data_IF_816025756452
#
_entry.id   IF_816025756452
#
_cell.length_a   1.000
_cell.length_b   1.000
_cell.length_c   1.000
_cell.angle_alpha   90.00
_cell.angle_beta   90.00
_cell.angle_gamma   90.00
#
_symmetry.space_group_name_H-M   'P 1'
#
loop_
_entity.id
_entity.type
_entity.pdbx_description
1 polymer ?
#
# COMPACT_ATOMS: atom_id res chain seq x y z
N UNK A 1 -42.01 51.25 -35.57
CA UNK A 1 -40.95 51.35 -34.79
C UNK A 1 -40.37 49.88 -33.64
N UNK A 2 -40.03 48.66 -34.99
CA UNK A 2 -39.34 47.53 -34.64
C UNK A 2 -37.80 47.19 -35.06
N UNK A 3 -37.15 48.01 -35.62
CA UNK A 3 -36.27 47.90 -36.56
C UNK A 3 -34.45 48.13 -35.93
N UNK A 4 -34.99 48.98 -34.70
CA UNK A 4 -33.53 49.68 -33.88
C UNK A 4 -32.74 48.57 -32.90
N UNK A 5 -33.72 47.66 -32.48
CA UNK A 5 -33.00 46.49 -31.39
C UNK A 5 -32.55 45.38 -32.06
N UNK A 6 -32.42 45.46 -33.49
CA UNK A 6 -31.74 44.08 -34.20
C UNK A 6 -29.95 44.30 -34.14
N UNK A 7 -30.10 45.46 -34.67
CA UNK A 7 -28.42 45.98 -34.97
C UNK A 7 -28.20 45.92 -33.64
N UNK A 8 -28.32 46.47 -32.68
CA UNK A 8 -27.29 46.19 -31.52
C UNK A 8 -27.37 45.06 -30.69
N UNK A 9 -27.89 43.72 -31.13
CA UNK A 9 -27.66 42.74 -30.40
C UNK A 9 -26.64 41.66 -31.33
N UNK A 10 -26.58 41.73 -32.47
CA UNK A 10 -25.36 41.34 -33.25
C UNK A 10 -24.27 41.58 -33.02
N UNK A 11 -23.50 42.53 -32.91
CA UNK A 11 -22.51 42.84 -31.89
C UNK A 11 -22.09 42.34 -30.28
N UNK A 12 -23.44 42.52 -29.77
CA UNK A 12 -23.13 41.74 -28.30
C UNK A 12 -22.39 40.43 -28.37
N UNK A 13 -23.17 39.76 -28.82
CA UNK A 13 -23.08 38.02 -28.97
C UNK A 13 -21.59 38.29 -29.72
N UNK A 14 -21.33 38.86 -30.43
CA UNK A 14 -20.12 38.76 -31.14
C UNK A 14 -18.74 38.96 -29.93
N UNK A 15 -18.88 39.63 -29.35
CA UNK A 15 -17.89 40.42 -28.00
C UNK A 15 -18.36 39.35 -27.00
N UNK A 16 -19.40 38.56 -26.76
CA UNK A 16 -19.75 37.50 -26.06
C UNK A 16 -19.49 36.21 -26.17
N UNK A 17 -19.72 36.03 -27.05
CA UNK A 17 -18.92 34.67 -27.84
C UNK A 17 -17.21 34.69 -28.08
N UNK A 18 -16.19 35.86 -28.06
CA UNK A 18 -15.57 36.11 -28.22
C UNK A 18 -14.57 36.14 -26.51
N UNK A 19 -15.56 36.57 -25.81
CA UNK A 19 -15.06 37.04 -24.73
C UNK A 19 -14.90 35.30 -24.03
N UNK A 20 -16.27 34.40 -24.26
CA UNK A 20 -16.00 33.34 -23.64
C UNK A 20 -15.21 32.02 -24.41
N UNK A 21 -14.54 32.04 -25.65
CA UNK A 21 -13.43 31.58 -25.80
C UNK A 21 -12.30 31.65 -25.37
N UNK A 22 -12.04 33.19 -24.98
CA UNK A 22 -11.11 33.83 -24.66
C UNK A 22 -10.79 33.29 -23.39
N UNK A 23 -11.81 32.88 -22.45
CA UNK A 23 -11.99 33.14 -20.67
C UNK A 23 -11.81 30.97 -20.89
N UNK A 24 -12.26 30.07 -21.80
CA UNK A 24 -11.64 28.74 -22.06
C UNK A 24 -10.19 28.67 -22.55
N UNK A 25 -9.77 29.76 -23.23
CA UNK A 25 -8.19 29.45 -23.62
C UNK A 25 -7.26 30.02 -22.30
N UNK A 26 -7.76 30.66 -21.68
CA UNK A 26 -6.65 30.90 -20.41
C UNK A 26 -7.07 30.05 -19.25
N UNK A 27 -8.59 29.29 -19.44
CA UNK A 27 -8.41 28.38 -18.42
C UNK A 27 -7.88 26.75 -19.23
N UNK A 28 -7.70 26.69 -19.87
CA UNK A 28 -6.78 26.01 -20.73
C UNK A 28 -5.47 25.92 -20.68
N UNK A 29 -4.76 27.58 -20.61
CA UNK A 29 -3.27 27.94 -20.72
C UNK A 29 -3.20 27.60 -18.48
N UNK A 30 -3.81 28.19 -17.89
CA UNK A 30 -3.92 27.75 -16.60
C UNK A 30 -3.46 26.66 -16.15
N UNK A 31 -4.64 25.66 -16.54
CA UNK A 31 -4.30 24.52 -16.14
C UNK A 31 -3.34 23.68 -16.55
N UNK A 32 -2.73 24.06 -17.97
CA UNK A 32 -1.12 23.66 -18.67
C UNK A 32 -0.42 23.98 -17.60
N UNK A 33 -0.47 25.39 -17.39
CA UNK A 33 0.64 25.94 -16.78
C UNK A 33 0.75 25.26 -15.01
N UNK A 34 -0.36 24.87 -14.24
CA UNK A 34 -0.77 24.59 -13.15
C UNK A 34 -0.23 22.67 -12.95
N UNK A 35 -0.29 22.08 -14.58
CA UNK A 35 0.68 20.64 -14.65
C UNK A 35 1.63 20.67 -14.75
N UNK A 36 1.97 22.08 -15.93
CA UNK A 36 4.05 22.21 -15.72
C UNK A 36 4.15 22.73 -14.75
N UNK A 37 3.83 23.18 -13.55
CA UNK A 37 4.21 23.24 -12.32
C UNK A 37 4.47 21.99 -11.79
N UNK A 38 3.44 21.05 -11.52
CA UNK A 38 3.38 19.91 -10.75
C UNK A 38 4.57 18.93 -11.40
N UNK A 39 4.84 19.00 -12.52
CA UNK A 39 5.75 18.17 -13.27
C UNK A 39 7.17 18.91 -12.76
N UNK A 40 7.36 20.21 -12.92
CA UNK A 40 8.45 21.05 -12.71
C UNK A 40 8.76 20.67 -11.05
N UNK A 41 7.83 20.52 -10.00
CA UNK A 41 8.23 20.60 -8.90
C UNK A 41 8.13 19.15 -8.35
N UNK A 42 8.21 17.99 -9.28
CA UNK A 42 8.27 16.72 -8.70
C UNK A 42 9.93 16.69 -9.77
N UNK A 43 11.02 17.09 -8.67
CA UNK A 43 11.88 16.56 -8.79
C UNK A 43 11.92 14.93 -8.52
N UNK A 44 12.09 14.65 -10.07
CA UNK A 44 11.81 12.76 -10.16
C UNK A 44 13.34 12.00 -8.85
N UNK A 45 12.88 11.84 -7.95
CA UNK A 45 13.39 10.82 -6.94
C UNK A 45 14.35 9.47 -7.79
N UNK A 46 15.42 10.06 -7.88
CA UNK A 46 16.03 9.05 -8.83
C UNK A 46 16.13 7.72 -7.43
N UNK A 47 16.42 6.53 -7.99
CA UNK A 47 16.38 5.47 -7.31
C UNK A 47 17.56 5.63 -6.12
N UNK A 48 18.55 5.62 -6.46
CA UNK A 48 19.88 6.17 -6.07
C UNK A 48 19.71 7.01 -4.68
N UNK A 49 18.50 8.06 -4.67
CA UNK A 49 18.47 9.12 -3.54
C UNK A 49 17.32 8.62 -2.88
N UNK A 50 16.56 7.94 -3.27
CA UNK A 50 15.32 7.14 -2.37
C UNK A 50 16.08 5.95 -1.72
N UNK A 51 17.29 5.17 -1.97
CA UNK A 51 18.46 3.81 -1.09
C UNK A 51 18.61 4.14 0.19
N UNK A 52 19.21 3.85 0.97
CA UNK A 52 18.41 2.47 1.25
C UNK A 52 16.73 2.45 1.17
N UNK A 53 16.01 1.82 0.37
CA UNK A 53 14.62 1.50 0.92
C UNK A 53 14.65 0.82 1.60
N UNK A 54 13.22 1.81 2.57
CA UNK A 54 12.77 1.22 3.55
C UNK A 54 10.84 0.73 3.37
N UNK A 55 10.68 -0.56 3.59
CA UNK A 55 9.17 -0.76 3.61
C UNK A 55 8.31 -0.32 4.69
N UNK A 56 7.52 0.11 4.41
CA UNK A 56 6.80 0.48 5.74
C UNK A 56 5.34 -0.97 5.28
N UNK A 57 5.44 -1.57 6.13
CA UNK A 57 4.25 -2.97 5.74
C UNK A 57 3.12 -2.27 6.87
N UNK A 58 2.00 -1.90 5.74
CA UNK A 58 0.46 -1.49 7.21
C UNK A 58 -0.22 -3.52 6.77
N UNK A 59 -0.99 -3.27 8.00
CA UNK A 59 -1.18 -4.61 8.04
C UNK A 59 -2.62 -4.83 6.45
N UNK A 60 -2.30 -5.97 6.50
CA UNK A 60 -3.69 -6.15 5.13
C UNK A 60 -3.68 -4.99 4.08
N UNK A 61 -2.75 -4.72 3.65
CA UNK A 61 -1.94 -3.58 2.05
C UNK A 61 -1.41 -4.43 1.52
N UNK A 62 -1.03 -5.90 1.47
CA UNK A 62 -0.89 -6.92 0.22
C UNK A 62 1.08 -7.00 0.90
N UNK A 63 1.11 -7.96 1.25
CA UNK A 63 2.71 -8.30 2.11
C UNK A 63 3.00 -8.75 0.44
N UNK A 64 2.39 -9.18 -0.83
CA UNK A 64 3.19 -9.22 -2.03
C UNK A 64 4.46 -8.76 -2.07
N UNK A 65 3.81 -7.29 -1.89
CA UNK A 65 4.90 -6.13 -2.27
C UNK A 65 6.49 -6.10 -2.04
N UNK A 66 6.88 -6.86 -1.27
CA UNK A 66 8.16 -7.51 -0.92
C UNK A 66 8.81 -8.32 -1.85
N UNK A 67 7.68 -8.66 -2.83
CA UNK A 67 8.76 -9.14 -3.89
C UNK A 67 9.27 -7.96 -5.12
N UNK A 68 8.25 -6.83 -5.17
CA UNK A 68 9.00 -6.04 -5.85
C UNK A 68 10.19 -5.17 -5.50
N UNK A 69 10.50 -5.16 -4.29
CA UNK A 69 11.27 -4.59 -4.04
C UNK A 69 12.87 -5.65 -3.94
N UNK A 70 12.57 -6.43 -3.38
CA UNK A 70 13.51 -7.56 -3.12
C UNK A 70 14.50 -7.62 -4.23
N UNK A 71 12.97 -7.70 -5.68
CA UNK A 71 14.06 -8.22 -7.13
C UNK A 71 14.02 -6.93 -7.44
N UNK A 72 14.36 -5.36 -7.19
CA UNK A 72 14.83 -4.42 -7.96
C UNK A 72 16.34 -4.73 -8.46
N UNK A 73 16.31 -4.12 -9.08
CA UNK A 73 17.56 -4.23 -9.62
C UNK A 73 19.05 -3.97 -8.71
N UNK A 74 19.81 -5.10 -8.23
CA UNK A 74 20.94 -4.73 -7.11
C UNK A 74 20.27 -4.55 -5.90
N UNK A 75 19.06 -5.10 -5.53
CA UNK A 75 18.56 -5.16 -3.87
C UNK A 75 18.74 -6.07 -3.49
N UNK A 76 18.20 -7.33 -4.07
CA UNK A 76 18.54 -8.97 -3.63
C UNK A 76 19.25 -9.47 -4.74
N UNK A 77 20.38 -9.49 -5.31
CA UNK A 77 20.72 -10.65 -6.20
C UNK A 77 21.03 -11.70 -6.49
N UNK A 78 21.31 -12.31 -5.34
CA UNK A 78 21.12 -13.84 -4.67
C UNK A 78 19.67 -14.15 -5.00
N UNK A 79 18.43 -13.70 -4.97
CA UNK A 79 17.18 -14.50 -5.31
C UNK A 79 17.07 -14.73 -6.26
N UNK A 80 17.29 -14.44 -7.29
CA UNK A 80 17.57 -14.38 -9.20
C UNK A 80 16.02 -13.99 -9.45
N UNK A 81 15.67 -15.23 -9.68
CA UNK A 81 14.01 -15.02 -10.63
C UNK A 81 12.81 -15.48 -9.47
N UNK A 82 13.73 -15.73 -8.08
CA UNK A 82 12.16 -16.95 -7.09
C UNK A 82 11.23 -16.15 -6.72
N UNK A 83 10.11 -16.39 -6.65
CA UNK A 83 9.42 -15.87 -5.80
C UNK A 83 9.52 -15.56 -4.02
N UNK A 84 9.32 -14.58 -3.29
CA UNK A 84 9.66 -14.91 -2.02
C UNK A 84 8.12 -15.23 -1.36
N UNK A 85 7.92 -16.89 -1.20
CA UNK A 85 6.69 -16.90 -0.77
C UNK A 85 7.15 -18.51 0.46
N UNK A 86 5.45 -18.73 0.71
CA UNK A 86 5.80 -19.97 1.92
C UNK A 86 6.57 -20.64 1.20
N UNK A 87 6.41 -21.58 -0.01
CA UNK A 87 7.07 -22.21 -0.50
C UNK A 87 8.74 -22.26 -0.60
N UNK A 88 9.12 -21.17 -0.84
CA UNK A 88 10.56 -20.47 -1.49
C UNK A 88 11.45 -20.67 0.39
N UNK A 89 10.79 -19.47 1.46
CA UNK A 89 11.65 -19.53 2.37
C UNK A 89 11.32 -20.67 3.73
N UNK A 90 9.65 -21.13 3.39
CA UNK A 90 9.48 -22.12 4.48
C UNK A 90 8.96 -21.41 5.63
N UNK A 91 8.18 -21.47 6.44
CA UNK A 91 7.65 -20.95 7.80
C UNK A 91 6.57 -21.06 7.64
N UNK A 92 5.60 -21.51 6.88
CA UNK A 92 3.80 -21.48 6.49
C UNK A 92 3.33 -20.02 6.97
N UNK A 93 2.22 -19.80 8.04
CA UNK A 93 1.77 -18.30 7.98
C UNK A 93 2.52 -17.60 8.61
N UNK A 94 4.20 -17.64 9.21
CA UNK A 94 5.24 -16.85 9.35
C UNK A 94 6.02 -16.58 8.34
N UNK A 95 6.53 -16.97 7.14
CA UNK A 95 6.69 -17.14 6.08
C UNK A 95 7.27 -15.75 6.02
N UNK A 96 6.93 -14.36 6.12
CA UNK A 96 7.41 -13.51 5.49
C UNK A 96 8.30 -12.50 7.33
N UNK A 97 7.90 -13.05 7.99
CA UNK A 97 9.08 -12.18 9.21
C UNK A 97 10.51 -13.58 9.42
N UNK A 98 10.08 -14.75 8.95
CA UNK A 98 11.10 -15.38 8.74
C UNK A 98 12.01 -15.27 7.24
N UNK A 99 11.84 -14.90 6.21
CA UNK A 99 12.63 -14.20 5.33
C UNK A 99 13.45 -12.94 5.78
N UNK A 100 12.85 -12.24 6.49
CA UNK A 100 13.13 -10.63 7.20
C UNK A 100 14.42 -10.98 8.12
N UNK A 101 13.96 -12.18 8.86
CA UNK A 101 15.57 -12.33 10.06
C UNK A 101 16.26 -12.83 9.28
N UNK A 102 15.96 -14.26 8.88
CA UNK A 102 17.26 -14.93 8.37
C UNK A 102 17.86 -14.97 7.27
N UNK A 103 17.21 -14.57 5.95
CA UNK A 103 17.17 -14.78 4.76
C UNK A 103 17.69 -13.38 3.95
N UNK A 104 16.87 -12.04 4.15
CA UNK A 104 17.12 -10.89 3.84
C UNK A 104 18.40 -10.10 4.05
N UNK A 105 19.27 -10.71 5.16
CA UNK A 105 20.23 -9.85 5.39
C UNK A 105 21.52 -10.50 4.71
N UNK A 106 21.33 -11.59 4.33
CA UNK A 106 22.53 -12.88 3.79
C UNK A 106 22.39 -12.85 2.45
N UNK A 107 20.74 -11.74 1.67
CA UNK A 107 20.43 -12.34 -0.05
C UNK A 107 20.33 -10.63 -0.22
N UNK A 108 20.56 -9.51 0.17
CA UNK A 108 20.09 -8.29 0.16
C UNK A 108 21.08 -7.10 0.79
N UNK A 109 21.53 -6.29 -0.48
CA UNK A 109 22.43 -5.34 -0.03
C UNK A 109 21.86 -4.34 1.13
N UNK A 110 22.55 -3.69 2.24
CA UNK A 110 21.65 -2.90 3.04
C UNK A 110 22.17 -1.23 2.87
N UNK A 111 22.74 -0.83 1.86
CA UNK A 111 22.79 0.20 1.00
C UNK A 111 21.72 0.09 0.21
N UNK A 112 20.81 -0.45 0.14
CA UNK A 112 19.68 -0.50 -1.22
C UNK A 112 18.51 -1.01 -0.42
N UNK A 113 18.07 -1.63 0.48
CA UNK A 113 17.15 -2.45 1.12
C UNK A 113 17.44 -2.23 2.44
N UNK A 114 16.85 -1.92 3.30
CA UNK A 114 16.58 -2.28 4.74
C UNK A 114 15.45 -4.00 5.37
N UNK A 115 16.50 -4.57 5.41
CA UNK A 115 15.82 -5.59 6.00
C UNK A 115 15.83 -6.03 7.57
N UNK A 116 15.88 -5.14 8.07
CA UNK A 116 15.50 -4.86 9.36
C UNK A 116 14.36 -4.38 9.71
N UNK A 117 13.59 -4.80 9.72
CA UNK A 117 11.85 -4.81 10.49
C UNK A 117 12.34 -5.02 11.89
N UNK A 118 11.14 -4.39 12.76
CA UNK A 118 11.26 -4.83 14.21
C UNK A 118 11.06 -6.39 14.33
N UNK A 119 11.40 -7.04 15.61
CA UNK A 119 10.97 -8.30 15.60
C UNK A 119 9.18 -8.66 15.47
N UNK A 120 8.64 -7.33 15.76
CA UNK A 120 7.39 -6.99 15.51
C UNK A 120 6.66 -6.75 14.53
N UNK A 121 5.51 -7.60 13.82
CA UNK A 121 5.77 -7.06 12.12
C UNK A 121 4.53 -5.74 12.88
N UNK A 122 4.47 -5.09 11.56
CA UNK A 122 3.69 -3.69 11.80
C UNK A 122 3.74 -2.70 13.13
N UNK A 123 4.78 -2.50 12.86
CA UNK A 123 5.39 -1.21 14.03
C UNK A 123 5.32 0.09 13.50
N UNK A 124 5.22 1.30 14.34
CA UNK A 124 5.38 2.24 14.16
C UNK A 124 6.87 2.69 13.01
N UNK A 125 6.58 3.51 12.54
CA UNK A 125 7.94 3.92 11.87
C UNK A 125 9.15 4.64 13.16
N UNK A 126 8.64 5.47 13.69
CA UNK A 126 9.49 5.99 14.83
C UNK A 126 10.44 6.84 13.72
N UNK A 127 11.14 8.27 14.52
CA UNK A 127 11.93 8.77 14.24
C UNK A 127 11.82 9.07 12.33
N UNK A 128 11.03 9.58 12.30
CA UNK A 128 10.34 9.93 11.11
C UNK A 128 11.56 10.18 9.68
N UNK A 129 12.19 11.46 10.29
CA UNK A 129 12.87 12.39 10.54
C UNK A 129 14.53 11.86 9.77
N UNK A 130 14.68 10.98 9.98
CA UNK A 130 15.71 9.94 9.33
C UNK A 130 15.89 9.22 8.48
N UNK A 131 14.15 8.62 8.17
CA UNK A 131 13.93 7.88 6.85
C UNK A 131 13.06 8.81 6.00
N UNK A 132 12.95 9.80 6.24
CA UNK A 132 12.43 11.00 5.54
C UNK A 132 13.11 10.56 3.92
N UNK A 133 12.22 10.21 3.17
CA UNK A 133 12.25 10.10 1.25
C UNK A 133 13.28 8.92 1.25
N UNK A 134 12.97 8.18 2.25
CA UNK A 134 13.05 6.30 1.81
C UNK A 134 12.47 5.34 2.03
N UNK A 135 11.11 6.24 2.45
CA UNK A 135 9.94 5.09 2.72
C UNK A 135 9.35 4.57 1.26
N UNK A 136 8.93 3.06 1.54
CA UNK A 136 8.03 2.63 0.65
C UNK A 136 6.91 2.15 1.11
N UNK A 137 5.35 2.12 0.51
CA UNK A 137 4.50 1.28 1.16
C UNK A 137 3.48 1.02 0.20
N UNK A 138 2.75 0.33 0.65
CA UNK A 138 1.62 0.20 -0.24
C UNK A 138 -0.05 0.49 0.56
N UNK A 139 -0.93 0.94 0.49
CA UNK A 139 -1.81 1.71 0.90
C UNK A 139 -3.47 1.34 0.59
N UNK A 140 -4.14 1.26 1.16
CA UNK A 140 -5.38 0.37 0.99
C UNK A 140 -6.78 0.88 1.53
N UNK A 141 -8.00 1.20 1.32
CA UNK A 141 -9.04 1.98 1.35
C UNK A 141 -9.48 1.53 2.89
N UNK A 142 -10.06 1.79 3.81
CA UNK A 142 -9.56 1.90 5.11
C UNK A 142 -10.56 0.76 6.07
N UNK A 143 -12.37 0.70 5.22
CA UNK A 143 -12.79 -0.14 5.27
C UNK A 143 -12.67 -1.45 4.27
N UNK A 144 -12.18 -2.08 3.52
CA UNK A 144 -11.76 -2.94 2.65
C UNK A 144 -10.52 -3.45 3.34
N UNK A 145 -9.51 -2.42 4.05
CA UNK A 145 -8.59 -2.70 5.28
C UNK A 145 -8.94 -3.84 6.55
N UNK A 146 -10.45 -3.16 7.18
CA UNK A 146 -10.86 -3.59 8.43
C UNK A 146 -11.28 -4.81 8.10
N UNK A 147 -12.39 -5.38 6.91
CA UNK A 147 -13.00 -6.45 6.25
C UNK A 147 -12.14 -7.72 6.06
N UNK A 148 -10.95 -6.77 5.49
CA UNK A 148 -9.74 -8.30 4.90
C UNK A 148 -9.31 -8.25 6.34
N UNK A 149 -8.92 -7.67 7.32
CA UNK A 149 -8.78 -7.85 8.66
C UNK A 149 -9.58 -8.94 9.60
N UNK A 150 -10.83 -8.47 9.46
CA UNK A 150 -11.96 -9.46 10.52
C UNK A 150 -12.02 -10.56 9.19
N UNK A 151 -11.85 -10.82 8.10
CA UNK A 151 -12.27 -11.93 7.71
C UNK A 151 -10.98 -13.18 7.79
N UNK A 152 -9.68 -12.55 7.42
CA UNK A 152 -8.60 -13.27 8.05
C UNK A 152 -8.81 -14.31 8.85
N UNK A 153 -8.59 -15.23 9.13
CA UNK A 153 -9.02 -16.40 10.10
C UNK A 153 -7.11 -16.26 10.72
N UNK A 154 -6.65 -16.27 10.58
CA UNK A 154 -5.07 -16.05 11.18
C UNK A 154 -5.15 -14.69 11.98
N UNK A 155 -5.79 -14.09 12.04
CA UNK A 155 -5.92 -12.42 12.68
C UNK A 155 -6.34 -12.75 13.87
N UNK A 156 -6.01 -13.05 14.87
CA UNK A 156 -5.83 -13.33 16.08
C UNK A 156 -6.22 -12.05 16.62
N UNK A 157 -5.99 -10.94 15.97
CA UNK A 157 -6.86 -9.56 16.49
C UNK A 157 -7.97 -9.51 16.65
N UNK A 158 -8.38 -9.61 15.97
CA UNK A 158 -10.17 -10.20 16.28
C UNK A 158 -10.42 -10.57 17.66
N UNK A 159 -9.54 -11.78 18.02
CA UNK A 159 -9.90 -12.12 19.05
C UNK A 159 -11.59 -11.88 20.16
N UNK A 160 -12.08 -12.33 21.05
CA UNK A 160 -13.13 -12.10 21.83
C UNK A 160 -12.59 -11.10 23.10
N UNK A 161 -11.29 -11.40 23.29
CA UNK A 161 -10.58 -11.39 24.87
C UNK A 161 -9.36 -11.09 24.51
N UNK A 162 -8.85 -10.51 26.07
CA UNK A 162 -7.08 -10.04 26.08
C UNK A 162 -6.10 -11.27 26.44
N UNK A 163 -7.22 -12.64 26.72
CA UNK A 163 -6.47 -13.60 27.10
C UNK A 163 -6.61 -14.64 25.36
N UNK A 164 -7.28 -14.40 24.88
CA UNK A 164 -6.88 -14.83 23.70
C UNK A 164 -6.35 -14.10 22.89
N UNK A 165 -5.80 -12.72 22.56
CA UNK A 165 -5.12 -12.43 22.27
C UNK A 165 -3.63 -12.45 22.08
N UNK A 166 -3.51 -12.34 23.89
CA UNK A 166 -2.10 -13.31 24.12
C UNK A 166 -1.70 -14.80 23.98
N UNK A 167 -2.45 -15.82 24.00
CA UNK A 167 -2.35 -17.29 23.73
C UNK A 167 -1.36 -16.95 22.45
N UNK A 168 -1.82 -16.23 21.27
CA UNK A 168 -1.50 -16.52 19.96
C UNK A 168 -0.22 -15.65 19.37
N UNK A 169 0.12 -14.32 20.54
CA UNK A 169 1.66 -13.68 20.70
C UNK A 169 2.73 -14.65 21.28
N UNK A 170 2.12 -15.70 22.30
CA UNK A 170 2.89 -16.49 23.14
C UNK A 170 3.34 -17.46 22.03
N UNK A 171 2.49 -18.07 21.09
CA UNK A 171 2.89 -18.65 20.39
C UNK A 171 3.82 -18.31 19.25
N UNK A 172 3.42 -17.33 19.04
CA UNK A 172 4.76 -15.82 18.29
C UNK A 172 6.55 -15.63 18.87
N UNK A 173 5.95 -15.67 20.03
CA UNK A 173 7.36 -16.84 20.96
C UNK A 173 7.57 -18.05 20.87
N UNK A 174 8.28 -17.98 19.62
CA UNK A 174 9.18 -18.91 19.16
C UNK A 174 9.16 -20.22 20.04
N UNK A 175 8.51 -21.11 19.60
CA UNK A 175 9.07 -22.21 19.48
C UNK A 175 9.92 -22.82 18.34
N UNK A 176 11.12 -22.26 18.44
CA UNK A 176 11.96 -22.23 17.61
C UNK A 176 13.07 -23.88 18.00
N UNK A 177 11.87 -24.85 18.34
CA UNK A 177 12.01 -26.43 17.66
C UNK A 177 12.43 -26.86 16.22
N UNK A 178 14.36 -26.11 15.79
CA UNK A 178 14.64 -26.14 14.45
C UNK A 178 13.77 -25.44 13.63
N UNK A 179 13.45 -24.40 13.86
CA UNK A 179 13.61 -23.21 12.38
C UNK A 179 12.57 -23.47 11.51
N UNK A 180 11.28 -24.16 12.12
CA UNK A 180 10.10 -24.42 11.73
C UNK A 180 9.07 -23.59 12.13
N UNK A 181 8.54 -22.37 11.74
CA UNK A 181 7.28 -22.15 12.50
C UNK A 181 5.99 -23.05 12.18
N UNK A 182 5.81 -24.11 12.82
CA UNK A 182 5.10 -24.52 13.39
C UNK A 182 3.84 -23.87 14.30
N UNK A 183 4.10 -22.86 14.34
CA UNK A 183 2.67 -22.19 15.47
C UNK A 183 1.28 -22.45 14.69
N UNK A 184 0.55 -23.12 15.65
CA UNK A 184 -0.95 -23.60 14.86
C UNK A 184 -1.54 -22.60 15.11
N UNK A 185 -1.63 -21.47 14.42
CA UNK A 185 -2.53 -20.05 14.16
C UNK A 185 -3.42 -20.86 14.74
N UNK A 186 -3.89 -20.26 15.95
CA UNK A 186 -4.81 -20.81 17.20
C UNK A 186 -6.47 -20.11 15.75
N UNK A 187 -6.71 -21.15 15.05
CA UNK A 187 -7.79 -21.46 14.38
C UNK A 187 -9.42 -21.45 14.87
N UNK A 188 -10.16 -20.81 14.40
CA UNK A 188 -11.82 -20.83 15.26
C UNK A 188 -11.98 -19.92 16.60
N UNK A 189 -10.79 -18.91 17.01
CA UNK A 189 -10.95 -18.07 18.24
C UNK A 189 -12.30 -17.44 17.94
N UNK A 190 -13.51 -17.26 18.63
CA UNK A 190 -14.35 -16.57 19.04
C UNK A 190 -13.55 -14.79 18.62
N UNK A 191 -14.46 -14.52 17.45
CA UNK A 191 -13.65 -12.85 17.06
C UNK A 191 -15.11 -12.25 17.66
N UNK A 192 -14.59 -10.89 18.29
CA UNK A 192 -15.44 -9.70 18.91
C UNK A 192 -16.42 -9.24 17.75
N UNK A 193 -17.68 -8.72 18.28
CA UNK A 193 -18.68 -8.25 17.01
C UNK A 193 -17.82 -7.54 16.08
N UNK A 194 -17.96 -7.74 14.98
CA UNK A 194 -17.61 -6.91 13.66
C UNK A 194 -17.23 -5.30 13.88
N UNK A 195 -18.27 -4.67 14.62
CA UNK A 195 -18.10 -3.07 15.12
C UNK A 195 -17.63 -2.70 15.89
N UNK A 196 -16.60 -3.53 16.95
CA UNK A 196 -16.13 -3.30 18.26
C UNK A 196 -14.98 -3.84 17.61
N UNK A 197 -14.35 -4.53 16.52
CA UNK A 197 -13.11 -5.09 16.00
C UNK A 197 -12.73 -3.44 15.26
N UNK A 198 -13.81 -3.39 14.51
CA UNK A 198 -13.33 -1.98 13.55
C UNK A 198 -12.94 -0.74 14.35
N UNK A 199 -13.70 -0.32 15.21
CA UNK A 199 -13.79 1.01 16.64
C UNK A 199 -12.14 0.50 17.02
N UNK A 200 -11.56 -0.98 17.34
CA UNK A 200 -10.54 -0.96 18.08
C UNK A 200 -8.88 -0.83 16.90
N UNK A 201 -9.60 -0.99 15.89
CA UNK A 201 -8.73 -1.43 14.41
C UNK A 201 -8.70 0.13 13.69
N UNK A 202 -9.43 1.22 14.34
CA UNK A 202 -9.57 2.33 13.85
C UNK A 202 -7.95 3.21 14.10
N UNK A 203 -7.64 3.80 12.98
CA UNK A 203 -6.21 4.72 13.15
C UNK A 203 -5.63 4.05 13.04
N UNK A 204 -4.87 2.91 12.80
CA UNK A 204 -3.85 2.06 12.88
C UNK A 204 -2.87 2.41 12.22
N UNK A 205 -3.18 2.88 10.71
CA UNK A 205 -2.12 2.89 9.93
C UNK A 205 -1.79 4.64 10.31
N UNK A 206 -2.63 5.45 10.83
CA UNK A 206 -1.88 6.54 11.54
C UNK A 206 -1.17 6.40 12.72
N UNK A 207 -1.51 5.41 13.03
CA UNK A 207 -0.59 5.03 14.24
C UNK A 207 1.05 5.18 14.02
N UNK A 208 1.17 3.73 13.15
CA UNK A 208 2.08 3.65 12.37
C UNK A 208 3.22 4.74 12.15
N UNK A 209 2.34 5.83 11.46
CA UNK A 209 3.03 6.87 10.96
C UNK A 209 3.15 7.57 11.96
N UNK A 210 2.70 7.86 13.10
CA UNK A 210 3.09 9.17 14.20
C UNK A 210 3.69 8.55 15.14
N UNK A 211 3.34 7.19 15.83
CA UNK A 211 4.13 7.03 16.96
C UNK A 211 5.41 6.81 17.32
N UNK A 212 5.87 7.54 18.16
CA UNK A 212 7.04 7.50 18.29
C UNK A 212 7.77 5.96 18.88
N UNK A 213 7.00 5.46 19.48
CA UNK A 213 7.76 3.65 20.45
C UNK A 213 7.17 2.84 19.43
N UNK A 214 7.97 2.11 19.10
CA UNK A 214 8.55 0.35 18.06
C UNK A 214 8.10 -0.33 19.21
N UNK A 215 7.62 -0.31 20.29
CA UNK A 215 7.11 -1.36 21.25
C UNK A 215 5.85 -2.07 20.88
N UNK A 216 4.92 -1.49 20.29
CA UNK A 216 3.33 -1.38 20.44
C UNK A 216 3.04 -1.83 18.78
N UNK A 217 2.69 -2.77 18.03
CA UNK A 217 2.08 -2.97 16.61
C UNK A 217 0.95 -1.69 16.38
N UNK A 218 0.83 -1.85 15.40
CA UNK A 218 -0.44 -0.77 14.55
C UNK A 218 -1.98 -2.47 15.31
N UNK A 219 -1.81 -3.16 15.44
CA UNK A 219 -2.41 -4.30 15.58
C UNK A 219 -2.92 -4.81 17.18
N UNK A 220 -1.91 -4.19 18.33
CA UNK A 220 -2.03 -4.43 19.95
C UNK A 220 -3.26 -3.37 20.01
N UNK A 221 -4.52 -3.93 20.72
CA UNK A 221 -5.40 -3.68 21.66
C UNK A 221 -5.47 -3.01 22.31
N UNK A 222 -4.13 -2.38 22.88
CA UNK A 222 -4.55 -1.25 24.36
C UNK A 222 -3.32 -0.24 23.72
N UNK A 223 -2.95 -0.31 22.57
CA UNK A 223 -2.50 0.69 21.36
C UNK A 223 -3.35 2.29 21.62
N UNK A 224 -2.35 2.85 21.97
CA UNK A 224 -3.05 4.68 21.99
C UNK A 224 -3.79 4.75 21.06
N UNK A 225 -5.04 5.21 21.55
CA UNK A 225 -5.76 5.89 20.44
C UNK A 225 -5.56 7.22 19.69
N UNK A 226 -5.28 7.20 18.61
CA UNK A 226 -5.03 8.74 17.78
C UNK A 226 -6.13 9.19 17.07
N UNK A 227 -5.29 10.52 17.38
CA UNK A 227 -7.11 11.57 16.79
C UNK A 227 -6.64 12.06 15.74
N UNK A 228 -7.67 13.18 14.62
CA UNK A 228 -7.70 13.85 13.53
C UNK A 228 -6.15 14.60 13.60
N UNK A 229 -5.75 15.30 14.57
CA UNK A 229 -4.54 16.14 14.37
C UNK A 229 -3.04 14.76 14.20
N UNK A 230 -3.38 13.78 14.62
CA UNK A 230 -2.06 13.04 14.44
C UNK A 230 -2.77 11.97 12.57
N UNK A 231 -3.96 12.64 12.48
CA UNK A 231 -4.36 11.86 11.31
C UNK A 231 -3.57 13.30 10.03
N UNK A 232 -4.03 13.78 10.43
CA UNK A 232 -3.30 15.09 9.29
C UNK A 232 -1.51 15.07 9.83
N UNK A 233 -1.14 14.81 10.79
CA UNK A 233 0.14 14.22 10.62
C UNK A 233 0.78 13.67 9.47
N UNK A 234 0.16 12.02 9.97
CA UNK A 234 0.30 10.87 9.16
C UNK A 234 -0.09 11.59 7.66
N UNK A 235 -0.80 12.30 7.04
CA UNK A 235 -1.15 12.69 5.42
C UNK A 235 -0.29 13.45 5.25
N UNK A 236 0.73 14.44 6.06
CA UNK A 236 2.00 15.17 5.84
C UNK A 236 3.04 14.19 5.44
N UNK A 237 3.02 12.85 6.38
CA UNK A 237 4.53 12.15 5.89
C UNK A 237 4.03 11.32 4.93
N UNK A 238 3.12 11.16 4.43
CA UNK A 238 3.07 10.54 3.08
C UNK A 238 3.50 11.39 2.40
N UNK A 239 3.18 12.39 2.01
CA UNK A 239 3.28 13.13 1.10
C UNK A 239 4.68 13.80 1.01
N UNK A 240 5.29 14.13 2.26
CA UNK A 240 6.65 14.61 1.90
C UNK A 240 7.93 13.19 2.62
N UNK A 241 7.09 12.19 3.29
CA UNK A 241 8.36 10.99 3.68
C UNK A 241 8.46 9.63 2.72
N UNK A 242 7.55 9.46 1.89
CA UNK A 242 7.52 8.31 1.04
C UNK A 242 8.18 9.12 -0.58
N UNK A 243 9.33 7.50 -0.99
CA UNK A 243 9.71 7.81 -1.94
C UNK A 243 8.96 6.84 -2.69
N UNK A 244 7.49 6.25 -2.78
CA UNK A 244 7.10 5.66 -3.21
C UNK A 244 5.88 5.11 -2.55
N UNK A 245 4.53 5.28 -3.08
CA UNK A 245 3.59 5.02 -2.69
C UNK A 245 2.43 4.03 -3.94
N UNK A 246 1.95 3.25 -3.00
CA UNK A 246 0.86 2.63 -4.07
C UNK A 246 -0.08 2.36 -3.46
N UNK A 247 -0.87 1.88 -4.02
CA UNK A 247 -2.49 1.66 -3.55
C UNK A 247 -2.91 0.43 -3.87
N UNK A 248 -3.77 -0.68 -2.90
CA UNK A 248 -3.97 -2.06 -2.75
C UNK A 248 -4.90 -2.63 -4.39
N UNK A 249 -5.86 -1.59 -4.27
CA UNK A 249 -7.32 -1.49 -4.87
C UNK A 249 -6.43 -1.33 -6.51
N UNK A 250 -5.33 -0.75 -6.88
CA UNK A 250 -4.48 -0.62 -7.86
C UNK A 250 -3.08 -1.20 -8.24
N UNK A 251 -3.13 -2.26 -8.13
CA UNK A 251 -2.49 -3.80 -7.69
C UNK A 251 -1.01 -3.64 -8.68
N UNK A 252 -1.84 -4.05 -9.86
CA UNK A 252 -1.43 -3.65 -11.40
C UNK A 252 -0.67 -2.41 -11.83
N UNK A 253 -1.10 -1.22 -11.62
CA UNK A 253 -0.75 0.05 -11.77
C UNK A 253 0.35 0.73 -10.98
N UNK A 254 0.28 0.15 -9.33
CA UNK A 254 1.24 0.27 -8.42
C UNK A 254 2.44 -0.53 -8.58
N UNK A 255 2.55 -1.80 -9.31
CA UNK A 255 3.53 -2.39 -9.45
C UNK A 255 4.41 -1.61 -10.71
N UNK A 256 3.44 -1.31 -11.86
CA UNK A 256 4.20 -0.97 -12.85
C UNK A 256 4.53 0.98 -12.81
N UNK A 257 3.84 1.48 -11.83
CA UNK A 257 4.41 2.85 -11.27
C UNK A 257 5.66 2.63 -10.19
N UNK A 258 5.74 1.55 -9.47
CA UNK A 258 6.73 1.00 -8.78
C UNK A 258 8.48 1.12 -10.01
N UNK A 259 8.11 0.44 -10.91
CA UNK A 259 9.25 0.29 -12.15
C UNK A 259 9.82 1.19 -12.90
N UNK A 260 8.15 1.87 -12.99
CA UNK A 260 8.33 3.28 -13.95
C UNK A 260 9.27 4.45 -13.29
N UNK A 261 9.41 4.11 -11.65
CA UNK A 261 9.96 5.39 -10.89
C UNK A 261 11.10 5.15 -11.08
N UNK A 262 11.82 3.70 -10.39
CA UNK A 262 13.09 3.25 -10.05
C UNK A 262 13.78 2.20 -10.69
N UNK A 263 13.12 1.50 -12.13
CA UNK A 263 13.59 0.99 -13.44
C UNK A 263 13.18 -0.49 -12.82
N UNK A 264 13.95 -1.22 -13.69
CA UNK A 264 13.65 -2.46 -13.25
C UNK A 264 12.23 -3.17 -14.12
N UNK A 265 12.80 -4.33 -15.15
CA UNK A 265 12.02 -5.28 -15.62
C UNK A 265 10.45 -5.88 -14.65
N UNK A 266 9.42 -5.81 -14.67
CA UNK A 266 7.85 -6.17 -14.34
C UNK A 266 8.55 -7.81 -14.76
N UNK A 267 8.01 -8.43 -13.09
CA UNK A 267 8.16 -9.82 -13.52
C UNK A 267 6.52 -10.67 -13.22
N UNK A 268 6.47 -11.81 -13.39
CA UNK A 268 5.35 -12.41 -13.32
C UNK A 268 4.88 -12.42 -11.86
N UNK A 269 5.62 -13.15 -11.28
CA UNK A 269 5.38 -13.17 -9.48
C UNK A 269 4.92 -12.11 -8.63
N UNK A 270 5.21 -11.03 -9.36
CA UNK A 270 4.91 -9.66 -8.46
C UNK A 270 3.50 -9.26 -9.07
N UNK A 271 2.45 -10.05 -9.73
CA UNK A 271 1.58 -10.20 -9.60
C UNK A 271 0.72 -11.07 -9.35
N UNK A 272 1.55 -12.14 -8.35
CA UNK A 272 0.79 -13.11 -7.92
C UNK A 272 0.65 -12.65 -6.41
N UNK A 273 -0.56 -13.21 -6.23
CA UNK A 273 -0.64 -13.46 -4.36
C UNK A 273 -0.39 -14.16 -3.63
N UNK A 274 1.10 -13.71 -3.16
CA UNK A 274 1.45 -14.63 -2.57
C UNK A 274 1.39 -15.15 -0.91
N UNK A 275 0.28 -14.23 -0.47
CA UNK A 275 0.02 -13.81 1.13
C UNK A 275 -1.60 -13.53 0.53
N UNK A 276 -2.56 -14.80 -0.36
CA UNK A 276 -3.90 -14.49 0.18
C UNK A 276 -4.46 -14.82 1.37
N UNK A 277 -5.80 -14.22 1.64
CA UNK A 277 -6.63 -13.78 3.12
C UNK A 277 -6.77 -15.99 2.89
N UNK A 278 -7.41 -16.58 4.54
CA UNK A 278 -7.46 -17.51 4.64
C UNK A 278 -9.12 -17.59 4.06
N UNK A 279 -9.71 -16.46 3.94
CA UNK A 279 -11.12 -17.00 3.12
C UNK A 279 -11.32 -17.23 1.62
N UNK A 280 -9.50 -16.98 1.05
CA UNK A 280 -9.14 -17.38 -0.17
C UNK A 280 -9.85 -16.05 -1.19
N UNK A 281 -10.29 -15.14 -0.50
CA UNK A 281 -10.39 -14.19 -1.35
C UNK A 281 -8.93 -13.32 -1.79
N UNK A 282 -8.66 -12.97 -3.32
CA UNK A 282 -7.88 -12.30 -3.55
C UNK A 282 -7.68 -11.16 -3.70
N UNK A 283 -6.86 -10.20 -3.26
CA UNK A 283 -6.69 -8.99 -3.23
C UNK A 283 -7.62 -7.88 -4.50
N UNK A 284 -8.05 -8.76 -5.11
CA UNK A 284 -8.80 -8.25 -6.58
C UNK A 284 -10.64 -8.20 -6.40
N UNK A 285 -10.63 -8.72 -5.15
CA UNK A 285 -11.97 -8.92 -4.75
C UNK A 285 -12.46 -8.19 -3.52
N UNK A 286 -13.05 -6.87 -3.89
CA UNK A 286 -13.51 -6.32 -2.41
C UNK A 286 -14.70 -7.11 -1.45
N UNK A 287 -14.61 -6.56 -0.61
CA UNK A 287 -15.34 -6.96 0.63
C UNK A 287 -16.65 -6.30 0.34
N UNK A 288 -17.81 -7.02 1.23
CA UNK A 288 -19.12 -5.94 0.68
C UNK A 288 -18.98 -5.12 2.40
N UNK A 289 -19.12 -3.21 2.10
CA UNK A 289 -18.86 -2.88 2.99
C UNK A 289 -20.30 -2.05 3.79
N UNK A 290 -21.16 -3.19 3.60
CA UNK A 290 -22.48 -3.04 4.34
C UNK A 290 -22.46 -3.46 5.20
N UNK A 291 -21.86 -4.78 5.37
CA UNK A 291 -20.96 -5.14 6.86
C UNK A 291 -20.85 -4.45 7.92
N UNK A 292 -20.28 -3.27 7.43
CA UNK A 292 -19.50 -2.29 8.63
C UNK A 292 -21.07 -1.38 8.81
N UNK A 293 -22.41 -1.53 8.27
CA UNK A 293 -23.68 -0.82 8.93
C UNK A 293 -23.36 0.94 8.68
N UNK A 294 -22.72 1.58 7.95
CA UNK A 294 -22.11 2.78 7.66
C UNK A 294 -21.23 2.97 8.75
N UNK A 295 -20.35 2.42 9.66
CA UNK A 295 -19.21 2.86 10.31
C UNK A 295 -17.74 2.72 9.42
N UNK A 296 -17.32 3.73 9.28
CA UNK A 296 -16.11 4.13 9.10
C UNK A 296 -14.49 4.15 9.95
N UNK A 297 -13.52 4.39 9.05
CA UNK A 297 -12.14 4.50 9.77
C UNK A 297 -12.03 6.25 9.18
N UNK A 298 -13.19 7.31 9.85
CA UNK A 298 -12.69 8.59 9.56
C UNK A 298 -11.36 8.82 9.86
N UNK A 299 -10.77 8.30 10.50
CA UNK A 299 -9.01 8.86 10.91
C UNK A 299 -7.82 8.20 10.04
N UNK A 300 -7.86 6.62 9.45
CA UNK A 300 -7.22 6.13 8.09
C UNK A 300 -7.63 6.99 7.29
N UNK A 301 -8.89 7.65 6.95
CA UNK A 301 -9.35 7.83 5.79
C UNK A 301 -8.96 9.09 4.64
N UNK A 302 -8.35 9.88 6.19
CA UNK A 302 -7.12 11.04 5.64
C UNK A 302 -6.21 10.43 5.65
N UNK A 303 -5.54 9.78 6.22
CA UNK A 303 -4.23 9.13 5.22
C UNK A 303 -4.33 8.24 4.01
N UNK A 304 -5.36 7.86 4.01
CA UNK A 304 -5.72 7.23 2.77
C UNK A 304 -5.49 8.28 1.50
N UNK A 305 -6.73 8.68 1.99
CA UNK A 305 -6.79 10.20 0.94
C UNK A 305 -5.46 10.55 0.09
N UNK A 306 -4.69 10.53 1.48
CA UNK A 306 -3.42 11.50 0.80
C UNK A 306 -2.31 10.65 -0.14
N UNK A 307 -2.38 9.30 0.31
CA UNK A 307 -1.47 8.20 -0.13
C UNK A 307 -2.44 8.52 -2.13
N UNK A 308 -3.85 8.44 -1.97
CA UNK A 308 -4.63 8.23 -3.28
C UNK A 308 -3.80 9.79 -3.76
N UNK A 309 -3.87 10.70 -3.03
CA UNK A 309 -3.15 12.00 -4.28
C UNK A 309 -1.32 12.11 -4.08
N UNK A 310 -1.12 11.84 -3.46
CA UNK A 310 0.35 11.44 -4.07
C UNK A 310 0.99 9.91 -5.08
N UNK A 311 -0.36 8.95 -4.92
CA UNK A 311 -0.28 7.93 -6.20
C UNK A 311 -0.65 8.30 -7.43
N UNK A 312 -1.55 9.25 -7.66
CA UNK A 312 -2.52 10.11 -8.60
C UNK A 312 -1.36 10.78 -9.09
N UNK A 313 -0.90 11.74 -8.53
CA UNK A 313 0.22 12.52 -9.13
C UNK A 313 1.30 11.93 -9.96
N UNK A 314 1.97 10.87 -8.85
CA UNK A 314 2.54 10.27 -9.47
C UNK A 314 2.67 9.19 -10.93
N UNK A 315 1.35 8.98 -10.89
CA UNK A 315 1.05 8.21 -12.19
C UNK A 315 0.45 9.10 -13.63
N UNK A 316 0.71 10.36 -13.23
CA UNK A 316 0.64 11.55 -14.23
C UNK A 316 1.63 11.57 -14.43
N UNK A 317 3.01 12.04 -13.42
CA UNK A 317 4.57 12.34 -13.53
C UNK A 317 4.99 11.40 -14.59
N UNK A 318 4.97 10.17 -13.60
CA UNK A 318 5.51 8.62 -14.73
C UNK A 318 4.79 8.58 -16.42
N UNK A 319 3.87 9.20 -16.51
CA UNK A 319 2.73 8.90 -17.37
C UNK A 319 2.38 7.42 -17.68
N UNK A 320 1.82 6.91 -16.72
CA UNK A 320 1.52 5.59 -16.21
C UNK A 320 0.03 5.20 -16.31
N UNK A 321 -0.84 4.18 -16.72
CA UNK A 321 -1.93 4.03 -17.05
C UNK A 321 -1.16 2.71 -17.67
N UNK A 322 -3.31 1.76 -17.69
CA UNK A 322 -3.24 0.36 -18.14
C UNK A 322 -2.52 0.67 -19.45
N UNK A 323 -2.81 1.38 -20.68
CA UNK A 323 -2.16 1.55 -22.05
C UNK A 323 -0.58 1.35 -22.02
N UNK A 324 0.15 2.35 -20.81
CA UNK A 324 1.82 1.99 -20.94
C UNK A 324 2.36 1.14 -19.97
N UNK A 325 1.37 0.34 -19.40
CA UNK A 325 2.17 -0.84 -18.36
C UNK A 325 1.61 -2.16 -19.29
N UNK A 326 0.95 -2.02 -20.68
CA UNK A 326 0.87 -3.02 -20.99
C UNK A 326 1.96 -4.46 -20.80
N UNK A 327 3.41 -3.73 -21.48
CA UNK A 327 4.63 -4.84 -21.13
C UNK A 327 4.75 -5.22 -19.89
N UNK A 328 4.38 -4.78 -18.46
CA UNK A 328 4.15 -5.33 -17.56
C UNK A 328 3.21 -6.64 -16.93
N UNK A 329 1.60 -5.86 -17.74
CA UNK A 329 0.98 -6.98 -17.86
C UNK A 329 1.23 -8.57 -18.82
N UNK A 330 2.07 -8.19 -19.59
CA UNK A 330 2.41 -9.56 -20.16
C UNK A 330 2.85 -10.66 -19.52
N UNK A 331 3.90 -10.15 -18.69
CA UNK A 331 4.25 -10.96 -17.20
C UNK A 331 2.97 -11.69 -16.81
N UNK A 332 2.22 -10.99 -16.30
CA UNK A 332 0.94 -11.39 -15.17
C UNK A 332 0.35 -12.70 -15.89
N UNK A 333 0.30 -12.70 -17.69
CA UNK A 333 -0.44 -13.62 -18.15
C UNK A 333 0.24 -14.88 -18.14
N UNK A 334 2.23 -15.13 -17.94
CA UNK A 334 2.78 -16.28 -17.74
C UNK A 334 2.67 -17.18 -16.24
N UNK A 335 2.39 -16.21 -15.54
CA UNK A 335 2.31 -17.00 -13.66
C UNK A 335 0.69 -17.72 -14.35
N UNK A 336 -0.48 -17.32 -14.31
CA UNK A 336 -1.28 -18.06 -14.82
C UNK A 336 -1.75 -19.24 -15.37
N UNK A 337 -0.47 -19.53 -16.82
CA UNK A 337 -0.40 -20.27 -17.87
C UNK A 337 0.11 -21.77 -17.07
N UNK A 338 1.41 -21.63 -15.78
CA UNK A 338 2.36 -22.18 -15.24
C UNK A 338 1.18 -23.01 -13.65
N UNK A 339 -0.23 -22.19 -13.29
CA UNK A 339 -0.48 -22.95 -12.05
C UNK A 339 -1.31 -23.82 -12.38
N UNK A 340 -1.49 -24.06 -13.74
CA UNK A 340 -2.54 -25.17 -14.70
C UNK A 340 -1.50 -26.54 -14.62
N UNK A 341 -0.66 -26.65 -14.39
CA UNK A 341 0.75 -27.93 -14.84
C UNK A 341 0.92 -28.72 -13.45
N UNK A 342 0.45 -28.65 -12.28
CA UNK A 342 0.68 -28.99 -11.47
C UNK A 342 -0.47 -29.96 -10.38
N UNK A 343 -1.95 -30.60 -11.19
CA UNK A 343 -1.74 -31.41 -10.60
C UNK A 343 -2.01 -33.04 -11.34
N UNK A 344 -1.30 -33.81 -11.34
CA UNK A 344 -1.81 -35.01 -12.22
C UNK A 344 -0.78 -35.85 -11.74
N UNK A 345 -0.69 -36.60 -10.51
CA UNK A 345 -0.26 -37.30 -10.17
C UNK A 345 -0.32 -38.01 -8.84
#
# INVERSE_FOLDING_TARGET
MPSLFLSLLLPALSLASRQHIHREYETMQMQLLQHKLILEGVKERSLKEAQPLEWVHFPKTGSSFVNTIAHLAGTCPSLGKHAINEDTVGGGACWLSRWFEERCPQECHADRYVCQQSSLPHVPIAIYSARRGHLVGMFRNPDQRILSAYHDEANNFAAEDYGNFLIDTSHHEIQQNGGNCTGSVVRGLPKRPLLDFARTWKGGVTYQLTADNQTMTALHPRRPRVTRRDATEAARRVHDGFAFVGITEEWDLSICLFHKMFGGACNAFEFEDTRPSYDGKSADQDYDTAQLQGWHDDIDEVVYAAALEVFRRNLASFSVSHETCQECYGHKSSASSQGRRGTSQ
#
